data_IF_065257256842
#
_entry.id   IF_065257256842
#
_cell.length_a   1.000
_cell.length_b   1.000
_cell.length_c   1.000
_cell.angle_alpha   90.00
_cell.angle_beta   90.00
_cell.angle_gamma   90.00
#
_symmetry.space_group_name_H-M   'P 1'
#
loop_
_entity.id
_entity.type
_entity.pdbx_description
1 polymer ?
#
# COMPACT_ATOMS: atom_id res chain seq x y z
N UNK A 1 31.38 15.79 28.63
CA UNK A 1 31.68 15.18 27.35
C UNK A 1 32.22 16.46 26.81
N UNK A 2 33.27 16.69 25.73
CA UNK A 2 33.61 17.99 25.12
C UNK A 2 33.01 17.83 23.62
N UNK A 3 32.22 19.21 23.78
CA UNK A 3 31.66 19.41 22.02
C UNK A 3 32.16 19.50 21.31
N UNK A 4 32.19 18.61 20.27
CA UNK A 4 33.08 18.78 18.72
C UNK A 4 32.45 20.16 18.02
N UNK A 5 33.37 20.25 17.67
CA UNK A 5 33.35 21.75 16.30
C UNK A 5 32.83 21.03 15.67
N UNK A 6 31.86 21.99 15.39
CA UNK A 6 30.89 22.31 13.65
C UNK A 6 31.63 21.64 12.55
N UNK A 7 32.94 22.27 12.30
CA UNK A 7 33.99 21.54 11.35
C UNK A 7 34.08 20.36 11.53
N UNK A 8 34.23 19.69 12.39
CA UNK A 8 34.80 18.63 12.67
C UNK A 8 33.15 17.57 12.84
N UNK A 9 32.40 18.14 12.84
CA UNK A 9 30.91 17.05 13.21
C UNK A 9 30.38 16.68 11.61
N UNK A 10 30.67 18.19 10.60
CA UNK A 10 30.15 17.97 9.38
C UNK A 10 31.27 16.99 8.74
N UNK A 11 32.40 17.07 9.17
CA UNK A 11 33.34 16.10 8.36
C UNK A 11 32.97 14.58 8.61
N UNK A 12 32.80 14.64 9.86
CA UNK A 12 33.00 12.84 10.43
C UNK A 12 31.41 12.53 9.86
N UNK A 13 30.21 13.52 10.04
CA UNK A 13 28.83 13.26 9.24
C UNK A 13 28.79 12.76 7.68
N UNK A 14 29.48 13.75 7.20
CA UNK A 14 29.47 13.08 5.81
C UNK A 14 30.46 12.28 5.30
N UNK A 15 31.59 11.71 5.62
CA UNK A 15 31.96 10.40 5.98
C UNK A 15 31.13 9.49 6.13
N UNK A 16 30.40 9.13 6.91
CA UNK A 16 29.77 8.28 7.72
C UNK A 16 27.98 8.41 7.11
N UNK A 17 28.32 9.80 6.19
CA UNK A 17 26.40 9.30 5.35
C UNK A 17 26.46 8.53 3.88
N UNK A 18 28.26 9.13 3.10
CA UNK A 18 29.01 8.36 2.59
C UNK A 18 28.47 6.65 2.69
N UNK A 19 29.51 5.96 3.48
CA UNK A 19 29.34 5.14 3.91
C UNK A 19 28.00 4.62 3.79
N UNK A 20 27.34 4.73 4.78
CA UNK A 20 26.13 4.44 4.87
C UNK A 20 25.10 4.50 3.19
N UNK A 21 25.46 5.15 2.64
CA UNK A 21 24.61 5.47 1.05
C UNK A 21 25.03 4.19 0.64
N UNK A 22 26.50 4.22 0.37
CA UNK A 22 27.13 2.96 -0.42
C UNK A 22 26.64 1.35 0.15
N UNK A 23 26.89 1.39 1.87
CA UNK A 23 26.23 0.12 1.85
C UNK A 23 24.68 -0.67 1.61
N UNK A 24 24.11 0.70 1.95
CA UNK A 24 22.60 0.85 1.60
C UNK A 24 22.54 0.16 0.06
N UNK A 25 23.19 1.01 -0.88
CA UNK A 25 23.38 0.40 -2.42
C UNK A 25 23.23 -1.13 -2.36
N UNK A 26 24.47 -1.34 -1.68
CA UNK A 26 25.04 -2.71 -2.11
C UNK A 26 23.99 -3.91 -1.42
N UNK A 27 23.48 -3.41 -0.26
CA UNK A 27 22.73 -4.58 0.36
C UNK A 27 21.09 -4.66 -0.88
N UNK A 28 20.94 -3.33 -1.27
CA UNK A 28 19.42 -3.42 -2.10
C UNK A 28 19.86 -3.90 -3.87
N UNK A 29 21.21 -4.19 -4.04
CA UNK A 29 21.47 -4.67 -5.23
C UNK A 29 21.59 -6.55 -4.67
N UNK A 30 21.74 -6.90 -3.65
CA UNK A 30 22.01 -8.04 -2.99
C UNK A 30 20.68 -8.75 -2.97
N UNK A 31 19.98 -7.97 -1.89
CA UNK A 31 18.42 -7.83 -2.15
C UNK A 31 17.39 -8.08 -3.77
N UNK A 32 17.95 -7.49 -4.50
CA UNK A 32 17.72 -7.76 -6.09
C UNK A 32 17.90 -9.02 -6.37
N UNK A 33 18.94 -9.35 -6.58
CA UNK A 33 19.64 -11.06 -6.91
C UNK A 33 18.82 -11.78 -5.89
N UNK A 34 18.78 -11.47 -5.23
CA UNK A 34 17.52 -12.44 -4.06
C UNK A 34 16.46 -12.91 -4.64
N UNK A 35 15.37 -11.54 -4.84
CA UNK A 35 14.17 -11.68 -5.41
C UNK A 35 14.33 -12.44 -6.96
N UNK A 36 15.71 -11.92 -7.86
CA UNK A 36 15.63 -12.50 -9.34
C UNK A 36 16.07 -13.91 -8.80
N UNK A 37 16.99 -14.93 -8.27
CA UNK A 37 16.65 -16.41 -8.22
C UNK A 37 15.57 -16.65 -7.88
N UNK A 38 14.71 -16.00 -7.09
CA UNK A 38 13.46 -16.96 -6.20
C UNK A 38 12.62 -16.45 -7.84
N UNK A 39 12.34 -15.80 -8.04
CA UNK A 39 11.75 -15.75 -9.70
C UNK A 39 12.09 -16.61 -10.40
N UNK A 40 13.19 -17.02 -10.92
CA UNK A 40 13.83 -17.84 -11.81
C UNK A 40 13.30 -19.30 -11.20
N UNK A 41 13.17 -19.51 -10.13
CA UNK A 41 12.93 -20.76 -9.66
C UNK A 41 11.88 -21.40 -9.75
N UNK A 42 11.02 -20.14 -9.64
CA UNK A 42 9.43 -20.13 -9.60
C UNK A 42 8.81 -19.95 -11.29
N UNK A 43 10.14 -19.54 -12.05
CA UNK A 43 10.07 -19.81 -13.34
C UNK A 43 8.96 -18.90 -13.98
N UNK A 44 9.13 -17.56 -13.56
CA UNK A 44 8.22 -16.48 -13.62
C UNK A 44 9.02 -15.74 -14.51
N UNK A 45 9.24 -15.63 -15.56
CA UNK A 45 9.89 -14.95 -16.51
C UNK A 45 9.11 -14.45 -17.35
N UNK A 46 9.15 -13.07 -18.42
CA UNK A 46 8.84 -12.25 -19.41
C UNK A 46 9.35 -13.81 -20.97
N UNK A 47 8.80 -13.19 -21.55
CA UNK A 47 9.04 -13.86 -23.34
C UNK A 47 10.64 -13.62 -23.10
N UNK A 48 11.05 -12.53 -23.04
CA UNK A 48 12.65 -12.53 -23.31
C UNK A 48 13.81 -13.11 -22.16
N UNK A 49 12.52 -13.84 -21.44
CA UNK A 49 13.11 -14.82 -19.94
C UNK A 49 14.01 -13.73 -19.18
N UNK A 50 13.59 -12.50 -18.97
CA UNK A 50 13.24 -11.47 -17.51
C UNK A 50 12.49 -11.64 -16.75
N UNK A 51 13.13 -11.95 -15.24
CA UNK A 51 12.65 -11.98 -14.29
C UNK A 51 11.18 -10.67 -13.44
N UNK A 52 10.20 -11.56 -13.86
CA UNK A 52 9.30 -10.63 -12.85
C UNK A 52 9.06 -10.72 -11.62
N UNK A 53 8.87 -9.79 -11.37
CA UNK A 53 8.74 -9.66 -9.12
C UNK A 53 7.21 -9.09 -9.29
N UNK A 54 6.96 -9.24 -8.15
CA UNK A 54 5.91 -8.17 -7.12
C UNK A 54 7.05 -7.38 -6.06
N UNK A 55 6.21 -6.28 -6.21
CA UNK A 55 6.78 -4.95 -5.15
C UNK A 55 5.84 -4.54 -4.28
N UNK A 56 5.96 -4.01 -3.14
CA UNK A 56 5.62 -3.62 -2.04
C UNK A 56 6.00 -2.23 -2.28
N UNK A 57 5.46 -1.10 -2.38
CA UNK A 57 5.75 0.77 -2.08
C UNK A 57 4.77 0.94 -1.42
N UNK A 58 5.84 2.08 -0.52
CA UNK A 58 5.37 3.33 0.10
C UNK A 58 5.72 4.30 0.24
N UNK A 59 5.10 5.25 0.51
CA UNK A 59 5.46 6.89 0.80
C UNK A 59 5.85 7.17 2.27
N UNK A 60 6.38 8.12 2.55
CA UNK A 60 7.06 8.80 3.42
C UNK A 60 7.40 10.48 3.33
N UNK A 61 6.92 11.14 4.38
CA UNK A 61 7.35 12.79 4.45
C UNK A 61 7.51 13.29 5.52
N UNK A 62 8.54 13.99 5.59
CA UNK A 62 8.79 14.27 6.95
C UNK A 62 7.47 15.42 7.60
N UNK A 63 7.01 15.84 7.14
CA UNK A 63 5.97 16.48 7.67
C UNK A 63 4.54 15.98 7.53
N UNK A 64 3.98 14.89 8.46
CA UNK A 64 2.57 14.51 8.48
C UNK A 64 1.23 15.48 7.82
N UNK A 65 0.72 14.89 7.02
CA UNK A 65 -0.61 15.12 6.42
C UNK A 65 -1.74 15.25 7.63
N UNK A 66 -2.21 16.17 7.61
CA UNK A 66 -3.59 16.07 8.58
C UNK A 66 -4.83 16.09 7.47
N UNK A 67 -4.87 15.70 6.39
CA UNK A 67 -5.79 15.90 4.93
C UNK A 67 -6.02 17.25 4.03
N UNK A 68 -5.34 18.27 4.86
CA UNK A 68 -5.75 19.89 4.85
C UNK A 68 -4.37 20.49 3.98
N UNK A 69 -2.84 19.76 4.63
CA UNK A 69 -2.00 20.39 4.58
C UNK A 69 -0.74 19.38 3.76
N UNK A 70 -0.59 19.88 2.46
CA UNK A 70 0.34 18.92 1.63
C UNK A 70 1.52 19.49 1.38
N UNK A 71 2.00 20.34 2.50
CA UNK A 71 3.32 21.13 2.13
C UNK A 71 4.57 20.53 2.70
N UNK A 72 5.06 18.84 3.08
CA UNK A 72 5.97 18.43 2.78
C UNK A 72 7.63 18.90 2.35
N UNK A 73 8.26 19.03 2.89
CA UNK A 73 9.62 19.24 2.56
C UNK A 73 10.50 18.63 1.94
N UNK A 74 10.26 17.50 2.44
CA UNK A 74 11.01 16.13 1.86
C UNK A 74 10.17 15.04 2.39
N UNK A 75 10.48 13.72 0.99
CA UNK A 75 9.97 13.01 1.09
C UNK A 75 10.54 12.01 0.75
N UNK A 76 10.42 10.39 0.46
CA UNK A 76 11.28 9.18 0.17
C UNK A 76 9.98 8.14 0.47
N UNK A 77 10.40 7.68 -1.22
CA UNK A 77 9.13 6.47 -1.13
C UNK A 77 10.24 5.28 -1.18
N UNK A 78 9.94 3.80 -0.95
CA UNK A 78 10.98 2.66 -0.69
C UNK A 78 10.18 1.69 -1.84
N UNK A 79 10.77 1.00 -2.44
CA UNK A 79 10.11 -0.08 -3.15
C UNK A 79 10.84 -1.53 -2.44
N UNK A 80 10.47 -2.15 -1.85
CA UNK A 80 10.37 -3.19 -1.14
C UNK A 80 10.19 -4.38 -1.85
N UNK A 81 11.07 -5.85 -1.92
CA UNK A 81 10.88 -7.03 -2.55
C UNK A 81 9.46 -7.82 -1.66
N UNK A 82 8.68 -8.36 -2.83
CA UNK A 82 7.34 -9.41 -2.01
C UNK A 82 7.70 -10.31 -1.26
N UNK A 83 8.88 -10.74 -1.84
CA UNK A 83 9.12 -12.67 -1.59
C UNK A 83 10.58 -12.40 -0.19
N UNK A 84 11.44 -11.36 -0.35
CA UNK A 84 12.37 -11.29 0.64
C UNK A 84 11.54 -10.55 1.18
N UNK A 85 11.15 -9.49 1.39
CA UNK A 85 10.58 -8.43 2.51
C UNK A 85 12.01 -7.51 2.72
N UNK A 86 12.88 -7.44 1.39
CA UNK A 86 14.07 -6.59 1.60
C UNK A 86 13.84 -5.29 0.59
N UNK A 87 14.53 -3.99 1.12
CA UNK A 87 14.46 -3.02 0.32
C UNK A 87 15.38 -3.23 -1.09
N UNK A 88 14.60 -2.82 -2.61
CA UNK A 88 15.18 -2.81 -3.70
C UNK A 88 15.49 -1.19 -4.36
N UNK A 89 14.64 -0.59 -3.64
CA UNK A 89 14.92 1.10 -4.06
C UNK A 89 14.72 1.55 -3.41
N UNK A 90 15.10 3.11 -2.90
CA UNK A 90 15.05 4.38 -2.24
C UNK A 90 14.98 5.71 -3.15
N UNK A 91 14.02 6.34 -3.41
CA UNK A 91 13.95 7.57 -4.01
C UNK A 91 13.71 8.47 -2.80
N UNK A 92 14.52 9.53 -2.76
CA UNK A 92 14.55 10.99 -2.23
C UNK A 92 13.84 12.18 -2.93
N UNK A 93 13.09 12.70 -2.10
CA UNK A 93 12.95 13.97 -3.14
C UNK A 93 12.80 14.99 -1.78
N UNK A 94 13.65 15.74 -1.94
CA UNK A 94 14.00 17.73 -1.01
C UNK A 94 13.23 18.44 -2.36
N UNK A 95 12.29 19.60 -1.78
CA UNK A 95 11.70 20.82 -1.99
C UNK A 95 12.28 21.98 -1.49
N UNK A 96 13.61 21.47 -0.84
CA UNK A 96 13.83 22.97 0.45
C UNK A 96 15.40 22.67 0.20
N UNK A 97 16.25 23.69 -0.10
CA UNK A 97 17.42 23.88 0.72
C UNK A 97 17.83 24.68 1.14
N UNK A 98 18.28 24.75 2.59
CA UNK A 98 17.72 26.04 3.23
C UNK A 98 19.27 27.06 3.00
N UNK A 99 20.34 26.91 2.10
CA UNK A 99 21.52 27.17 1.27
C UNK A 99 20.69 28.22 0.59
N UNK A 100 20.67 27.58 -0.29
CA UNK A 100 18.87 28.29 -1.82
C UNK A 100 18.73 28.95 -1.32
N UNK A 101 17.68 28.65 -0.55
CA UNK A 101 16.94 29.85 -0.20
C UNK A 101 17.12 30.99 0.98
N UNK A 102 18.21 30.87 1.22
CA UNK A 102 19.08 32.13 1.89
C UNK A 102 19.84 33.03 0.88
N UNK A 103 19.99 32.35 -0.27
CA UNK A 103 20.60 33.32 -1.07
C UNK A 103 19.63 33.98 -1.64
N UNK A 104 18.19 33.62 -2.44
CA UNK A 104 17.46 33.73 -3.03
C UNK A 104 16.77 34.96 -2.72
N UNK A 105 16.66 34.68 -0.48
CA UNK A 105 15.90 35.89 0.04
C UNK A 105 16.64 37.27 0.19
N UNK A 106 18.36 36.70 0.05
CA UNK A 106 19.56 37.92 0.18
C UNK A 106 19.81 38.53 -1.76
N UNK A 107 19.12 37.93 -2.60
CA UNK A 107 19.29 38.34 -3.96
C UNK A 107 20.87 38.15 -4.46
N UNK A 108 21.52 37.26 -3.82
CA UNK A 108 22.54 36.88 -3.71
C UNK A 108 22.76 35.49 -4.52
N UNK A 109 24.21 35.42 -5.27
CA UNK A 109 23.96 34.02 -5.86
C UNK A 109 24.30 33.07 -4.98
N UNK A 110 24.13 31.78 -5.07
CA UNK A 110 24.18 30.56 -4.06
C UNK A 110 25.56 30.19 -4.27
N UNK A 111 26.08 29.80 -2.73
CA UNK A 111 27.17 29.49 -2.76
C UNK A 111 27.37 28.05 -2.80
N UNK A 112 28.50 27.63 -3.40
CA UNK A 112 29.06 26.34 -4.06
C UNK A 112 28.83 24.99 -2.71
N UNK A 113 28.01 24.12 -2.65
CA UNK A 113 27.48 23.26 -1.86
C UNK A 113 27.17 22.19 -2.13
N UNK A 114 27.12 21.12 -1.45
CA UNK A 114 26.22 19.89 -1.63
C UNK A 114 24.79 20.13 -1.63
N UNK A 115 24.18 20.01 -2.88
CA UNK A 115 22.57 20.83 -3.06
C UNK A 115 21.52 19.06 -2.63
N UNK A 116 21.02 19.07 -1.81
CA UNK A 116 19.84 18.03 -1.74
C UNK A 116 18.54 18.42 -2.53
N UNK A 117 18.85 19.39 -3.18
CA UNK A 117 17.10 20.10 -3.79
C UNK A 117 17.04 19.45 -5.13
N UNK A 118 15.85 18.47 -5.48
CA UNK A 118 16.18 17.81 -6.34
C UNK A 118 14.64 17.41 -6.64
N UNK A 119 13.76 18.32 -6.05
CA UNK A 119 12.12 17.88 -6.65
C UNK A 119 11.38 19.46 -6.73
N UNK A 120 11.12 20.03 -7.53
CA UNK A 120 10.13 21.09 -7.51
C UNK A 120 8.88 20.98 -7.79
N UNK A 121 8.01 20.13 -7.96
CA UNK A 121 6.63 19.85 -7.91
C UNK A 121 6.34 19.60 -6.04
N UNK A 122 4.66 19.52 -6.40
CA UNK A 122 4.01 18.95 -5.08
C UNK A 122 4.83 18.29 -4.15
N UNK A 123 4.55 18.25 -3.10
CA UNK A 123 4.95 16.89 -1.63
C UNK A 123 4.04 15.90 -2.44
N UNK A 124 2.48 15.52 -3.03
CA UNK A 124 1.96 14.89 -3.63
C UNK A 124 2.36 13.56 -4.86
N UNK A 125 3.25 14.17 -5.49
CA UNK A 125 4.09 14.04 -6.46
C UNK A 125 5.16 13.05 -6.46
N UNK A 126 5.87 13.24 -4.86
CA UNK A 126 6.75 13.14 -4.85
C UNK A 126 7.24 11.59 -4.86
N UNK A 127 5.76 10.33 -4.25
CA UNK A 127 6.00 8.88 -4.14
C UNK A 127 6.12 8.51 -5.16
N UNK A 128 5.10 9.21 -6.60
CA UNK A 128 4.70 8.33 -7.74
C UNK A 128 5.91 8.89 -8.46
N UNK A 129 6.36 10.02 -8.86
CA UNK A 129 7.85 9.85 -9.21
C UNK A 129 9.00 9.49 -8.80
N UNK A 130 9.45 9.45 -7.16
CA UNK A 130 10.20 8.10 -6.94
C UNK A 130 10.46 6.65 -7.13
N UNK A 131 8.83 6.34 -7.02
CA UNK A 131 8.30 4.90 -7.30
C UNK A 131 8.79 4.63 -8.99
N UNK A 132 8.27 5.57 -9.42
CA UNK A 132 8.61 5.66 -11.16
C UNK A 132 10.13 6.15 -11.50
N UNK A 133 10.74 6.64 -10.70
CA UNK A 133 12.42 5.93 -10.76
C UNK A 133 12.91 4.25 -10.49
N UNK A 134 12.48 4.07 -9.36
CA UNK A 134 13.00 2.94 -9.28
C UNK A 134 12.36 1.70 -10.28
N UNK A 135 11.22 2.13 -10.73
CA UNK A 135 10.92 0.83 -11.70
C UNK A 135 11.99 0.84 -13.26
N UNK A 136 11.92 2.41 -13.37
CA UNK A 136 12.94 2.80 -14.77
C UNK A 136 14.36 1.99 -14.24
N UNK A 137 15.03 2.00 -13.22
CA UNK A 137 15.88 1.73 -13.08
C UNK A 137 16.25 0.02 -12.31
N UNK A 138 14.68 -0.67 -12.32
CA UNK A 138 15.06 -1.97 -11.67
C UNK A 138 15.78 -2.97 -12.77
N UNK A 139 15.80 -2.48 -14.21
CA UNK A 139 16.40 -3.77 -15.08
C UNK A 139 17.77 -3.59 -15.09
N UNK A 140 18.73 -2.31 -15.02
CA UNK A 140 19.75 -1.78 -14.86
C UNK A 140 20.18 -2.39 -13.32
N UNK A 141 20.03 -2.44 -12.04
CA UNK A 141 19.89 -2.38 -10.71
C UNK A 141 19.97 -3.78 -10.52
N UNK A 142 18.84 -4.42 -10.90
CA UNK A 142 18.82 -6.16 -10.65
C UNK A 142 18.77 -7.03 -11.46
N UNK A 143 18.53 -6.16 -12.94
CA UNK A 143 18.02 -7.40 -13.79
C UNK A 143 16.80 -8.33 -13.89
N UNK A 144 15.51 -7.31 -13.28
CA UNK A 144 14.20 -8.08 -13.05
C UNK A 144 13.41 -6.87 -13.34
N UNK A 145 11.99 -6.94 -13.74
CA UNK A 145 10.96 -6.14 -14.58
C UNK A 145 9.83 -6.55 -13.32
N UNK A 146 9.61 -5.17 -12.90
CA UNK A 146 7.96 -5.56 -11.59
C UNK A 146 7.17 -5.20 -11.96
N UNK A 147 6.25 -6.75 -12.50
CA UNK A 147 5.06 -6.83 -13.37
C UNK A 147 3.69 -6.32 -11.89
N UNK A 148 4.14 -6.47 -10.79
CA UNK A 148 3.12 -6.19 -9.73
C UNK A 148 2.91 -5.29 -8.78
N UNK A 149 2.47 -4.42 -8.55
CA UNK A 149 2.71 -3.50 -7.40
C UNK A 149 2.03 -3.58 -5.92
N UNK A 150 1.90 -3.73 -5.33
CA UNK A 150 1.19 -3.49 -4.14
C UNK A 150 1.33 -2.21 -3.65
N UNK A 151 0.17 -1.69 -2.90
CA UNK A 151 0.46 -0.41 -2.55
C UNK A 151 -0.44 0.53 -1.96
N UNK A 152 -1.00 1.86 -2.01
CA UNK A 152 -2.12 2.36 -1.52
C UNK A 152 -3.05 2.63 -2.29
N UNK A 153 -4.21 2.56 -1.90
CA UNK A 153 -5.52 3.21 -2.92
C UNK A 153 -5.71 4.29 -3.67
N UNK A 154 -4.42 5.06 -3.77
CA UNK A 154 -4.19 5.87 -4.80
C UNK A 154 -3.78 5.78 -6.05
N UNK A 155 -4.48 6.81 -6.59
CA UNK A 155 -4.66 6.05 -8.20
C UNK A 155 -3.05 6.88 -8.83
N UNK A 156 -1.94 7.61 -8.35
CA UNK A 156 -1.14 8.61 -8.67
C UNK A 156 0.03 8.03 -8.92
N UNK A 157 1.03 6.83 -8.16
CA UNK A 157 1.48 6.06 -9.18
C UNK A 157 1.55 5.33 -9.81
N UNK A 158 0.00 4.44 -10.01
CA UNK A 158 -0.48 3.76 -10.92
C UNK A 158 -0.09 4.33 -12.55
N UNK A 159 -1.25 5.86 -12.01
CA UNK A 159 -1.08 6.70 -13.39
C UNK A 159 0.07 7.02 -14.26
N UNK A 160 1.05 7.34 -13.33
CA UNK A 160 2.39 7.54 -13.75
C UNK A 160 3.53 6.41 -14.05
N UNK A 161 3.17 5.15 -13.76
CA UNK A 161 3.43 4.02 -14.20
C UNK A 161 2.90 3.51 -15.63
N UNK A 162 1.85 3.85 -15.42
CA UNK A 162 1.28 3.79 -17.04
C UNK A 162 1.31 5.28 -18.20
N UNK A 163 1.56 6.28 -17.91
CA UNK A 163 2.57 6.79 -18.49
C UNK A 163 3.87 6.52 -19.14
N UNK A 164 4.59 6.25 -18.17
CA UNK A 164 6.14 6.12 -18.22
C UNK A 164 6.04 4.93 -18.99
N UNK A 165 5.55 3.72 -18.77
CA UNK A 165 5.92 2.39 -19.52
C UNK A 165 7.02 2.12 -19.61
N UNK A 166 7.89 1.73 -18.34
CA UNK A 166 9.04 0.87 -17.84
C UNK A 166 9.65 0.17 -18.72
N UNK A 167 8.70 -0.96 -18.97
CA UNK A 167 8.96 -1.98 -19.39
C UNK A 167 8.01 -2.59 -21.05
N UNK A 168 7.54 -0.83 -21.43
CA UNK A 168 7.15 -0.91 -22.97
C UNK A 168 5.35 -1.12 -22.36
N UNK A 169 4.89 -1.60 -23.90
CA UNK A 169 3.75 -1.60 -24.29
C UNK A 169 3.36 -3.37 -23.64
N UNK A 170 4.26 -3.89 -23.80
CA UNK A 170 4.31 -5.24 -23.64
C UNK A 170 4.05 -5.96 -22.10
N UNK A 171 4.59 -4.88 -21.16
CA UNK A 171 4.10 -5.41 -20.18
C UNK A 171 3.44 -4.21 -18.94
N UNK A 172 2.35 -4.20 -18.99
CA UNK A 172 1.83 -3.21 -18.14
C UNK A 172 1.96 -3.55 -16.71
N UNK A 173 2.07 -2.93 -15.59
CA UNK A 173 2.45 -3.03 -14.45
C UNK A 173 0.91 -3.35 -13.68
N UNK A 174 0.67 -4.57 -12.85
CA UNK A 174 -0.67 -4.41 -12.62
C UNK A 174 -0.67 -3.99 -10.50
N UNK A 175 -1.67 -3.28 -10.65
CA UNK A 175 -1.67 -2.55 -9.30
C UNK A 175 -2.74 -3.64 -8.31
N UNK A 176 -2.03 -3.90 -7.36
CA UNK A 176 -2.84 -4.40 -6.26
C UNK A 176 -2.44 -3.63 -5.05
N UNK A 177 -4.01 -3.63 -4.62
CA UNK A 177 -4.05 -2.35 -3.07
C UNK A 177 -4.07 -3.46 -2.12
N UNK A 178 -3.46 -2.66 -1.20
CA UNK A 178 -2.87 -3.54 -0.25
C UNK A 178 -4.01 -3.65 0.92
N UNK A 179 -3.80 -4.79 1.98
CA UNK A 179 -5.10 -5.38 2.55
C UNK A 179 -5.46 -4.03 3.90
N UNK A 180 -4.58 -3.51 4.13
CA UNK A 180 -5.12 -2.26 5.29
C UNK A 180 -5.76 -1.17 4.62
N UNK A 181 -5.42 -1.10 3.56
CA UNK A 181 -6.46 -0.06 2.92
C UNK A 181 -7.59 -0.37 2.19
N UNK A 182 -7.58 -1.89 1.80
CA UNK A 182 -9.16 -2.49 1.60
C UNK A 182 -9.61 -2.29 2.47
N UNK A 183 -9.45 -2.75 3.56
CA UNK A 183 -9.87 -2.63 5.04
C UNK A 183 -10.59 -1.77 5.66
N UNK A 184 -9.66 -1.02 5.80
CA UNK A 184 -9.91 0.86 6.01
C UNK A 184 -10.94 1.42 5.14
N UNK A 185 -11.18 1.29 4.13
CA UNK A 185 -11.91 1.82 3.10
C UNK A 185 -13.68 1.17 3.52
N UNK A 186 -13.53 -0.14 3.82
CA UNK A 186 -14.67 -1.27 3.81
C UNK A 186 -15.17 -0.82 5.23
N UNK A 187 -14.31 -0.23 6.43
CA UNK A 187 -14.72 0.24 7.36
C UNK A 187 -15.42 2.04 7.44
N UNK A 188 -14.67 2.73 6.41
CA UNK A 188 -15.12 3.98 6.19
C UNK A 188 -16.72 4.22 5.82
N UNK A 189 -16.64 3.04 4.69
CA UNK A 189 -17.67 3.41 4.10
C UNK A 189 -18.96 2.50 4.81
N UNK A 190 -19.21 2.09 5.43
CA UNK A 190 -19.67 1.10 6.12
C UNK A 190 -20.29 2.12 7.69
N UNK A 191 -19.08 2.71 8.16
CA UNK A 191 -19.43 4.08 8.98
C UNK A 191 -20.10 5.42 8.05
N UNK A 192 -19.73 5.38 7.23
CA UNK A 192 -21.09 6.40 6.30
C UNK A 192 -22.61 6.02 5.82
N UNK A 193 -22.60 5.15 6.23
CA UNK A 193 -23.73 4.25 6.26
C UNK A 193 -24.75 4.63 7.40
N UNK A 194 -23.83 4.41 8.78
CA UNK A 194 -24.74 5.12 9.90
C UNK A 194 -24.87 6.54 10.00
N UNK A 195 -24.80 7.38 9.50
CA UNK A 195 -24.92 9.13 9.19
C UNK A 195 -26.03 8.89 8.21
N UNK A 196 -26.54 8.32 7.31
CA UNK A 196 -27.47 8.18 6.48
C UNK A 196 -29.00 8.22 7.24
N UNK A 197 -29.32 8.94 7.56
CA UNK A 197 -31.00 9.46 8.35
C UNK A 197 -32.06 8.76 7.95
N UNK A 198 -31.85 8.43 6.92
CA UNK A 198 -33.42 7.50 6.27
C UNK A 198 -32.81 6.31 6.28
N UNK A 199 -32.55 5.68 6.98
CA UNK A 199 -32.36 4.25 7.46
C UNK A 199 -32.25 4.17 8.95
N UNK A 200 -33.08 3.22 9.53
CA UNK A 200 -33.48 2.89 10.89
C UNK A 200 -32.32 3.36 11.94
N UNK A 201 -32.71 3.80 13.24
CA UNK A 201 -31.66 4.04 13.84
C UNK A 201 -31.01 2.48 14.74
N UNK A 202 -32.01 1.63 14.26
CA UNK A 202 -31.61 0.53 14.92
C UNK A 202 -30.37 -0.31 14.05
N UNK A 203 -30.81 -0.28 13.22
CA UNK A 203 -29.95 -0.46 12.12
C UNK A 203 -28.68 0.19 12.01
N UNK A 204 -28.39 1.63 12.07
CA UNK A 204 -27.29 2.43 12.18
C UNK A 204 -26.50 2.18 13.33
N UNK A 205 -27.13 2.28 14.92
CA UNK A 205 -26.53 1.52 16.04
C UNK A 205 -25.68 -0.11 15.72
N UNK A 206 -26.69 -0.86 15.21
CA UNK A 206 -26.05 -1.80 14.91
C UNK A 206 -24.61 -2.27 13.90
N UNK A 207 -24.22 -1.64 12.87
CA UNK A 207 -23.70 -1.23 12.25
C UNK A 207 -22.63 -0.99 13.18
N UNK A 208 -22.67 0.28 13.67
CA UNK A 208 -21.76 1.27 14.27
C UNK A 208 -21.02 -0.31 15.43
N UNK A 209 -21.85 -0.52 16.36
CA UNK A 209 -21.03 -1.46 16.96
C UNK A 209 -20.36 -2.91 16.16
N UNK A 210 -20.77 -3.16 14.96
CA UNK A 210 -20.04 -4.16 14.87
C UNK A 210 -18.89 -4.24 13.57
N UNK A 211 -18.91 -2.70 13.16
CA UNK A 211 -18.10 -2.71 12.38
C UNK A 211 -16.33 -3.38 12.14
N UNK A 212 -15.94 -3.33 13.87
CA UNK A 212 -14.30 -3.67 13.97
C UNK A 212 -14.69 -4.87 13.99
N UNK A 213 -15.51 -6.00 14.57
CA UNK A 213 -15.81 -7.38 14.38
C UNK A 213 -16.42 -7.37 13.21
N UNK A 214 -16.76 -7.42 11.68
CA UNK A 214 -16.88 -7.80 10.76
C UNK A 214 -15.44 -7.07 9.59
N UNK A 215 -14.80 -6.41 10.61
CA UNK A 215 -13.18 -6.19 9.87
C UNK A 215 -11.99 -7.74 10.44
N UNK A 216 -12.46 -7.83 11.84
CA UNK A 216 -11.89 -9.17 12.55
C UNK A 216 -12.51 -10.04 11.65
N UNK A 217 -14.05 -10.53 11.53
CA UNK A 217 -13.84 -11.73 10.78
C UNK A 217 -13.24 -11.58 9.72
N UNK A 218 -13.41 -10.99 8.28
CA UNK A 218 -12.56 -11.04 7.37
C UNK A 218 -11.14 -11.22 7.49
N UNK A 219 -10.59 -10.84 8.85
CA UNK A 219 -9.11 -10.98 8.91
C UNK A 219 -8.84 -12.52 9.38
N UNK A 220 -10.01 -13.37 10.42
CA UNK A 220 -10.00 -14.21 10.78
C UNK A 220 -10.11 -15.55 9.58
N UNK A 221 -11.24 -14.87 8.88
CA UNK A 221 -11.01 -15.88 7.38
C UNK A 221 -10.15 -15.68 6.52
N UNK A 222 -9.52 -14.95 6.18
CA UNK A 222 -8.33 -14.74 5.70
C UNK A 222 -6.83 -15.78 6.21
N UNK A 223 -6.73 -15.34 7.59
CA UNK A 223 -6.17 -16.48 8.27
C UNK A 223 -5.97 -18.45 7.94
N UNK A 224 -7.83 -18.10 8.05
CA UNK A 224 -8.31 -19.80 7.70
C UNK A 224 -7.94 -20.18 6.06
N UNK A 225 -8.26 -19.43 5.48
CA UNK A 225 -8.29 -19.48 3.92
C UNK A 225 -6.99 -19.72 3.55
N UNK A 226 -5.88 -19.19 4.74
CA UNK A 226 -4.42 -19.52 3.87
C UNK A 226 -3.90 -20.47 4.47
N UNK A 227 -3.93 -21.12 5.63
CA UNK A 227 -4.38 -22.39 6.09
C UNK A 227 -4.37 -23.53 5.62
N UNK A 228 -5.62 -23.26 4.71
CA UNK A 228 -6.15 -24.55 3.70
C UNK A 228 -4.95 -25.14 2.92
N UNK A 229 -5.55 -26.20 3.49
CA UNK A 229 -4.39 -27.21 1.45
C UNK A 229 -5.59 -27.34 0.50
N UNK A 230 -5.73 -26.25 -0.01
CA UNK A 230 -6.73 -26.56 -1.17
C UNK A 230 -5.92 -25.17 -2.37
N UNK A 231 -6.24 -25.28 -3.51
CA UNK A 231 -5.73 -24.75 -4.58
C UNK A 231 -6.40 -23.70 -4.16
N UNK A 232 -5.31 -22.22 -4.88
CA UNK A 232 -5.66 -20.86 -4.66
C UNK A 232 -7.31 -20.41 -5.26
N UNK A 233 -7.41 -20.75 -6.13
CA UNK A 233 -8.75 -20.44 -6.49
C UNK A 233 -9.97 -20.74 -5.57
N UNK A 234 -9.82 -22.14 -5.18
CA UNK A 234 -10.76 -22.34 -3.97
C UNK A 234 -10.91 -21.10 -2.77
N UNK A 235 -9.59 -21.09 -2.24
CA UNK A 235 -9.16 -20.11 -1.25
C UNK A 235 -9.78 -18.86 -1.48
N UNK A 236 -9.48 -18.03 -2.81
CA UNK A 236 -10.19 -16.92 -2.91
C UNK A 236 -11.79 -16.96 -2.96
N UNK A 237 -12.33 -17.98 -3.50
CA UNK A 237 -13.52 -18.21 -3.88
C UNK A 237 -14.13 -18.08 -2.89
N UNK A 238 -13.67 -18.69 -1.82
CA UNK A 238 -13.99 -18.78 -0.22
C UNK A 238 -13.64 -17.76 0.76
N UNK A 239 -12.94 -17.34 0.73
CA UNK A 239 -12.17 -16.06 1.00
C UNK A 239 -13.84 -15.15 0.60
N UNK A 240 -14.13 -14.56 -0.60
CA UNK A 240 -15.10 -13.91 -1.09
C UNK A 240 -16.70 -14.41 -0.85
N UNK A 241 -16.54 -15.10 -0.55
CA UNK A 241 -17.96 -15.93 0.17
C UNK A 241 -17.96 -15.38 1.71
N UNK A 242 -16.79 -15.84 2.64
CA UNK A 242 -16.62 -15.04 3.90
C UNK A 242 -16.77 -13.34 3.83
N UNK A 243 -16.15 -12.82 3.10
CA UNK A 243 -16.76 -11.63 2.97
C UNK A 243 -18.37 -10.78 2.75
N UNK A 244 -18.62 -11.50 1.81
CA UNK A 244 -20.46 -11.56 1.20
C UNK A 244 -21.08 -11.69 2.51
N UNK A 245 -20.47 -12.85 3.42
CA UNK A 245 -21.27 -13.25 4.57
C UNK A 245 -21.21 -12.25 6.19
N UNK A 246 -20.55 -11.62 6.05
CA UNK A 246 -19.96 -10.49 7.14
C UNK A 246 -21.16 -10.07 7.84
N UNK A 247 -22.08 -9.39 6.90
CA UNK A 247 -22.77 -8.52 7.48
C UNK A 247 -24.08 -9.20 7.85
N UNK A 248 -24.40 -10.59 7.21
CA UNK A 248 -25.79 -11.31 7.61
C UNK A 248 -25.37 -12.06 8.70
N UNK A 249 -24.29 -12.57 8.96
CA UNK A 249 -23.98 -12.90 10.29
C UNK A 249 -23.90 -11.76 11.32
N UNK A 250 -23.62 -10.64 11.28
CA UNK A 250 -23.22 -9.04 12.18
C UNK A 250 -24.22 -8.53 12.64
N UNK A 251 -24.79 -8.19 11.17
CA UNK A 251 -26.16 -6.92 11.22
C UNK A 251 -27.42 -7.63 11.47
N UNK A 252 -27.87 -8.80 10.32
CA UNK A 252 -29.00 -9.34 10.32
C UNK A 252 -29.58 -10.86 10.82
N UNK A 253 -28.22 -10.95 11.81
CA UNK A 253 -28.25 -12.05 12.39
C UNK A 253 -28.89 -13.20 11.90
N UNK A 254 -28.73 -13.56 10.92
CA UNK A 254 -28.78 -14.66 9.77
C UNK A 254 -27.54 -15.80 9.43
N UNK A 255 -27.39 -16.85 9.77
CA UNK A 255 -26.41 -17.53 10.36
C UNK A 255 -26.68 -18.78 9.24
N UNK A 256 -27.66 -18.95 8.36
CA UNK A 256 -27.65 -19.83 7.52
C UNK A 256 -26.84 -20.47 6.52
N UNK A 257 -26.06 -19.18 5.98
CA UNK A 257 -24.74 -19.10 5.30
C UNK A 257 -23.39 -19.43 6.06
N UNK A 258 -23.35 -19.23 7.53
CA UNK A 258 -22.23 -19.23 8.12
C UNK A 258 -21.66 -20.89 8.18
N UNK A 259 -19.84 -20.36 7.32
CA UNK A 259 -19.33 -21.93 8.18
C UNK A 259 -18.88 -22.05 9.36
N UNK A 260 -18.93 -23.82 9.68
CA UNK A 260 -18.95 -23.84 10.66
C UNK A 260 -17.44 -23.73 11.70
N UNK A 261 -16.70 -23.50 11.41
CA UNK A 261 -15.36 -22.74 11.17
C UNK A 261 -15.60 -21.14 12.17
N UNK A 262 -16.35 -20.61 11.74
CA UNK A 262 -16.80 -19.15 12.17
C UNK A 262 -17.75 -19.23 13.00
N UNK A 263 -18.97 -19.99 13.03
CA UNK A 263 -20.30 -19.85 13.11
C UNK A 263 -20.68 -21.51 14.07
N UNK A 264 -21.00 -21.24 14.90
CA UNK A 264 -21.84 -22.47 15.98
C UNK A 264 -22.72 -22.28 15.95
N UNK A 265 -23.63 -21.12 15.91
CA UNK A 265 -25.34 -21.22 15.90
C UNK A 265 -25.84 -21.81 14.86
N UNK A 266 -26.67 -22.72 15.24
CA UNK A 266 -27.44 -23.19 14.25
C UNK A 266 -28.71 -22.14 13.65
N UNK A 267 -29.42 -22.18 12.88
CA UNK A 267 -30.27 -20.96 12.12
C UNK A 267 -31.42 -20.99 12.82
N UNK A 268 -31.45 -19.92 14.19
CA UNK A 268 -32.93 -19.63 15.05
C UNK A 268 -34.07 -18.74 13.50
N UNK A 269 -34.61 -19.20 13.21
CA UNK A 269 -35.43 -18.70 11.96
C UNK A 269 -35.79 -17.55 12.70
N UNK A 270 -35.46 -16.39 12.81
CA UNK A 270 -35.73 -15.04 13.36
C UNK A 270 -36.27 -14.45 12.44
N UNK A 271 -37.93 -14.69 12.17
CA UNK A 271 -38.39 -13.65 11.31
C UNK A 271 -38.76 -12.55 11.10
N UNK A 272 -37.38 -11.50 11.43
CA UNK A 272 -37.21 -10.21 11.05
C UNK A 272 -36.95 -9.71 9.88
N UNK A 273 -37.91 -10.10 8.97
CA UNK A 273 -38.36 -10.11 7.57
C UNK A 273 -37.74 -8.23 7.56
N UNK A 274 -36.97 -8.60 6.46
CA UNK A 274 -35.41 -6.76 6.22
C UNK A 274 -36.90 -5.75 5.81
N UNK A 275 -36.90 -5.09 6.59
CA UNK A 275 -37.55 -3.86 6.41
C UNK A 275 -37.02 -2.67 5.89
N UNK A 276 -35.84 -3.09 4.92
CA UNK A 276 -34.30 -2.19 4.87
C UNK A 276 -33.64 -2.95 3.55
N UNK A 277 -34.09 -3.63 2.32
CA UNK A 277 -33.85 -3.89 1.23
C UNK A 277 -32.89 -2.76 0.75
N UNK A 278 -33.03 -1.56 1.25
CA UNK A 278 -32.28 -0.34 1.08
C UNK A 278 -30.83 -0.50 1.64
N UNK A 279 -30.62 -0.69 2.79
CA UNK A 279 -29.44 -0.66 3.38
C UNK A 279 -28.39 -2.19 2.81
N UNK A 280 -29.75 -3.15 2.90
CA UNK A 280 -28.48 -4.74 2.50
C UNK A 280 -28.27 -4.11 1.36
N UNK A 281 -28.55 -3.46 0.55
CA UNK A 281 -28.22 -3.37 -1.60
C UNK A 281 -26.75 -2.59 -1.00
N UNK A 282 -27.08 -1.55 -0.36
CA UNK A 282 -25.59 -0.18 0.03
C UNK A 282 -24.70 -1.14 0.53
N UNK A 283 -24.47 -1.93 1.51
CA UNK A 283 -24.34 -2.86 2.10
C UNK A 283 -23.29 -3.59 1.21
N UNK A 284 -23.70 -4.38 0.30
CA UNK A 284 -23.55 -5.42 -0.78
C UNK A 284 -22.24 -4.83 -1.84
N UNK A 285 -23.30 -3.55 -2.28
CA UNK A 285 -22.17 -2.60 -3.02
C UNK A 285 -20.56 -2.38 -2.34
N UNK A 286 -20.82 -1.84 -0.59
CA UNK A 286 -19.42 -2.09 -0.18
C UNK A 286 -18.26 -3.09 -0.02
N UNK A 287 -19.26 -4.25 0.21
CA UNK A 287 -18.82 -5.53 0.23
C UNK A 287 -17.56 -6.10 -1.10
N UNK A 288 -18.70 -6.74 -2.40
CA UNK A 288 -18.88 -6.73 -2.96
C UNK A 288 -17.26 -5.71 -3.68
N UNK A 289 -17.46 -4.67 -3.36
CA UNK A 289 -15.84 -3.71 -4.05
C UNK A 289 -14.45 -4.77 -2.94
N UNK A 290 -14.78 -4.80 -1.75
CA UNK A 290 -13.99 -6.21 -1.00
C UNK A 290 -13.49 -7.19 -1.78
N UNK A 291 -14.66 -7.97 -2.05
CA UNK A 291 -14.59 -9.38 -2.23
C UNK A 291 -13.91 -9.32 -3.71
N UNK A 292 -14.10 -8.87 -4.64
CA UNK A 292 -13.58 -8.55 -6.10
C UNK A 292 -12.59 -8.05 -5.80
N UNK A 293 -11.55 -7.52 -5.12
CA UNK A 293 -10.01 -7.49 -4.63
C UNK A 293 -9.55 -8.43 -3.63
N UNK A 294 -10.16 -9.67 -3.73
CA UNK A 294 -9.93 -10.77 -3.29
C UNK A 294 -9.01 -11.25 -3.94
N UNK A 295 -7.56 -11.48 -3.45
CA UNK A 295 -6.70 -11.95 -4.69
C UNK A 295 -5.34 -12.82 -4.16
#
# INVERSE_FOLDING_TARGET
IPSMTSKSYIFIENKLQKEIKNTAWAEMQKAGEEEKKIALDLGNVDTDGVPLITVVADGQWSKRSYKTKYDAFSGVASIIGFQTKKILFVGVRNRYCVICERAINKNTTTQDHVCFLNWKQGATSIEADAIAEGFKNSIDMHGVKFSKLIGDGDSSVTKRLHEILPYGQALRVEKIECRNHLLRNYSQKMMALTKRTEFPIEIRKKISNNIIRMRTDITCAIKFRKSENKPLHQKITGLRFDIANAPNHRIFDNHENCSSYFCDKQSINSNNKIKNQDISREMEIVVSRLSNNAK
#
